data_IF_388674416750
#
_entry.id   IF_388674416750
#
_cell.length_a   1.000
_cell.length_b   1.000
_cell.length_c   1.000
_cell.angle_alpha   90.00
_cell.angle_beta   90.00
_cell.angle_gamma   90.00
#
_symmetry.space_group_name_H-M   'P 1'
#
loop_
_entity.id
_entity.type
_entity.pdbx_description
1 polymer ?
#
# COMPACT_ATOMS: atom_id res chain seq x y z
N UNK A 1 -16.61 -8.62 22.18
CA UNK A 1 -16.77 -8.20 20.84
C UNK A 1 -16.27 -7.09 19.99
N UNK A 2 -15.50 -7.43 19.38
CA UNK A 2 -14.67 -6.24 18.61
C UNK A 2 -15.01 -5.06 18.51
N UNK A 3 -14.13 -3.64 18.86
CA UNK A 3 -14.48 -2.39 19.12
C UNK A 3 -14.05 -1.85 17.58
N UNK A 4 -13.25 -2.49 16.66
CA UNK A 4 -12.97 -2.55 14.99
C UNK A 4 -13.64 -3.14 14.33
N UNK A 5 -13.71 -2.63 13.11
CA UNK A 5 -13.90 -3.65 12.05
C UNK A 5 -13.03 -4.98 11.82
N UNK A 6 -13.31 -6.29 11.65
CA UNK A 6 -12.52 -7.50 11.17
C UNK A 6 -12.99 -7.79 9.94
N UNK A 7 -11.93 -8.20 9.12
CA UNK A 7 -12.11 -8.58 7.85
C UNK A 7 -13.12 -9.66 7.37
N UNK A 8 -12.86 -11.00 8.67
CA UNK A 8 -13.43 -12.20 8.41
C UNK A 8 -14.56 -12.19 9.22
N UNK A 9 -14.17 -11.66 10.70
CA UNK A 9 -15.98 -11.65 11.28
C UNK A 9 -16.87 -10.88 11.32
N UNK A 10 -18.02 -10.63 11.84
CA UNK A 10 -19.02 -9.58 11.96
C UNK A 10 -19.98 -9.89 13.00
N UNK A 11 -20.27 -9.62 14.51
CA UNK A 11 -21.18 -10.03 15.23
C UNK A 11 -21.36 -11.49 15.40
N UNK A 12 -20.04 -12.28 15.28
CA UNK A 12 -19.58 -13.16 15.67
C UNK A 12 -20.06 -14.13 14.50
N UNK A 13 -20.61 -14.10 13.33
CA UNK A 13 -20.65 -14.23 11.93
C UNK A 13 -19.41 -14.18 11.06
N UNK A 14 -19.00 -14.99 9.93
CA UNK A 14 -18.37 -15.14 9.44
C UNK A 14 -18.79 -13.83 7.97
N UNK A 15 -17.96 -12.94 7.43
CA UNK A 15 -18.30 -12.09 6.14
C UNK A 15 -18.25 -12.78 4.71
N UNK A 16 -18.87 -12.55 4.11
CA UNK A 16 -19.71 -13.25 2.83
C UNK A 16 -18.13 -13.43 1.79
N UNK A 17 -16.94 -12.66 2.13
CA UNK A 17 -16.10 -13.17 0.72
C UNK A 17 -14.80 -14.06 1.86
N UNK A 18 -15.26 -14.23 3.24
CA UNK A 18 -13.98 -15.21 4.02
C UNK A 18 -15.01 -17.17 3.90
N UNK A 19 -16.26 -16.73 3.20
CA UNK A 19 -16.68 -18.05 3.30
C UNK A 19 -15.61 -19.38 3.11
N UNK A 20 -15.53 -18.95 1.75
CA UNK A 20 -14.62 -19.85 1.50
C UNK A 20 -13.40 -20.01 2.15
N UNK A 21 -12.67 -19.95 2.46
CA UNK A 21 -11.34 -19.36 3.27
C UNK A 21 -12.20 -20.02 4.99
N UNK A 22 -13.14 -19.80 5.40
CA UNK A 22 -13.36 -20.41 6.80
C UNK A 22 -13.52 -21.51 6.59
N UNK A 23 -14.02 -22.01 5.13
CA UNK A 23 -14.27 -23.27 4.85
C UNK A 23 -13.25 -24.34 4.88
N UNK A 24 -12.52 -24.29 4.02
CA UNK A 24 -10.82 -24.91 3.77
C UNK A 24 -10.00 -24.31 5.15
N UNK A 25 -10.44 -23.69 6.04
CA UNK A 25 -9.83 -23.59 7.54
C UNK A 25 -10.12 -24.73 8.40
N UNK A 26 -11.45 -25.02 8.15
CA UNK A 26 -12.68 -26.06 8.89
C UNK A 26 -12.41 -27.51 8.44
N UNK A 27 -11.43 -27.83 7.60
CA UNK A 27 -11.50 -29.10 6.70
C UNK A 27 -10.37 -29.51 6.50
N UNK A 28 -9.17 -28.52 7.04
CA UNK A 28 -7.75 -28.72 7.33
C UNK A 28 -7.23 -28.95 9.28
N UNK A 29 -6.73 -30.28 9.25
CA UNK A 29 -6.39 -30.43 10.57
C UNK A 29 -5.39 -29.21 10.60
N UNK A 30 -5.37 -28.80 12.11
CA UNK A 30 -4.32 -27.72 12.90
C UNK A 30 -3.44 -28.31 12.60
N UNK A 31 -2.86 -29.67 13.16
CA UNK A 31 -1.44 -30.10 12.67
C UNK A 31 -0.94 -29.71 11.25
N UNK A 32 -1.82 -29.99 9.94
CA UNK A 32 -1.45 -29.68 9.12
C UNK A 32 -1.37 -28.25 8.42
N UNK A 33 -1.93 -27.31 9.31
CA UNK A 33 -1.97 -25.51 9.20
C UNK A 33 -0.57 -25.16 9.78
N UNK A 34 -0.24 -25.80 10.85
CA UNK A 34 1.32 -25.48 11.40
C UNK A 34 2.23 -25.89 10.84
N UNK A 35 2.24 -26.99 10.38
CA UNK A 35 3.09 -27.72 9.62
C UNK A 35 3.58 -26.99 8.19
N UNK A 36 2.30 -26.57 7.73
CA UNK A 36 2.35 -25.37 6.15
C UNK A 36 2.87 -23.82 6.76
N UNK A 37 2.64 -23.08 7.75
CA UNK A 37 2.88 -22.16 7.97
C UNK A 37 4.28 -21.87 7.98
N UNK A 38 4.91 -23.31 9.06
CA UNK A 38 6.44 -23.36 9.09
C UNK A 38 7.19 -23.68 8.38
N UNK A 39 6.74 -24.75 6.75
CA UNK A 39 7.39 -24.81 5.62
C UNK A 39 7.06 -23.14 5.00
N UNK A 40 6.21 -22.43 4.74
CA UNK A 40 5.85 -21.25 4.41
C UNK A 40 7.10 -20.22 5.06
N UNK A 41 6.74 -20.23 6.54
CA UNK A 41 8.38 -19.10 6.94
C UNK A 41 9.70 -19.77 6.44
N UNK A 42 10.27 -21.25 6.33
CA UNK A 42 11.47 -21.72 6.12
C UNK A 42 11.53 -21.21 4.75
N UNK A 43 10.78 -21.47 3.80
CA UNK A 43 10.85 -20.71 2.42
C UNK A 43 11.41 -19.44 2.43
N UNK A 44 10.28 -18.54 3.47
CA UNK A 44 10.26 -17.14 2.57
C UNK A 44 11.88 -16.77 3.61
N UNK A 45 12.65 -17.77 4.39
CA UNK A 45 14.14 -17.68 5.22
C UNK A 45 14.79 -17.65 3.71
N UNK A 46 14.47 -19.01 3.05
CA UNK A 46 15.58 -19.42 2.29
C UNK A 46 15.58 -18.70 1.12
N UNK A 47 15.01 -17.71 0.57
CA UNK A 47 14.48 -17.08 -0.75
C UNK A 47 15.15 -15.48 -0.41
N UNK A 48 15.38 -15.20 0.91
CA UNK A 48 16.15 -13.98 1.03
C UNK A 48 15.53 -13.05 1.45
N UNK A 49 14.09 -12.97 1.85
CA UNK A 49 12.43 -12.30 1.74
C UNK A 49 13.48 -11.24 3.32
N UNK A 50 14.14 -10.62 3.31
CA UNK A 50 14.82 -9.60 4.51
C UNK A 50 14.18 -7.99 4.27
N UNK A 51 13.80 -7.33 5.49
CA UNK A 51 14.06 -6.15 5.43
C UNK A 51 15.22 -5.44 6.40
N UNK A 52 15.81 -4.37 5.52
CA UNK A 52 16.89 -3.50 6.22
C UNK A 52 16.33 -2.55 7.51
N UNK A 53 16.53 -3.41 8.49
CA UNK A 53 16.04 -2.02 9.77
C UNK A 53 17.77 -1.46 9.74
N UNK A 54 16.98 0.08 9.21
CA UNK A 54 18.32 0.75 9.62
C UNK A 54 18.10 1.52 11.04
N UNK A 55 18.70 1.03 11.91
CA UNK A 55 18.45 1.90 13.50
C UNK A 55 19.56 0.71 14.27
N UNK A 56 19.98 1.24 14.80
CA UNK A 56 20.94 0.24 16.14
C UNK A 56 21.84 -0.55 15.98
N UNK A 57 22.70 -0.92 15.30
CA UNK A 57 23.96 -2.13 15.28
C UNK A 57 23.98 -3.43 15.20
N UNK A 58 22.90 -3.75 15.08
CA UNK A 58 21.62 -5.25 15.52
C UNK A 58 22.31 -5.98 13.65
N UNK A 59 22.29 -7.45 13.73
CA UNK A 59 22.07 -8.21 12.46
C UNK A 59 21.01 -7.02 11.11
N UNK A 60 21.95 -6.71 10.10
CA UNK A 60 20.66 -6.04 9.20
C UNK A 60 19.67 -6.37 8.71
N UNK A 61 19.35 -7.82 8.52
CA UNK A 61 18.41 -8.61 8.34
C UNK A 61 17.57 -9.33 9.30
N UNK A 62 16.11 -8.71 9.12
CA UNK A 62 14.90 -9.34 9.85
C UNK A 62 14.45 -9.62 8.86
N UNK A 63 14.11 -11.28 9.41
CA UNK A 63 13.02 -11.98 8.49
C UNK A 63 11.65 -11.06 8.38
N UNK A 64 10.84 -10.70 7.65
CA UNK A 64 9.21 -10.40 7.49
C UNK A 64 8.55 -11.69 7.85
N UNK A 65 8.12 -11.78 9.22
CA UNK A 65 6.80 -12.67 9.26
C UNK A 65 5.80 -12.49 8.64
N UNK A 66 5.50 -13.92 8.05
CA UNK A 66 4.87 -14.12 6.83
C UNK A 66 2.94 -14.93 7.69
N UNK A 67 2.24 -14.90 7.32
CA UNK A 67 1.25 -14.78 7.54
C UNK A 67 0.22 -16.13 6.42
N UNK A 68 -0.17 -17.23 6.68
CA UNK A 68 -0.10 -17.57 5.45
C UNK A 68 -2.19 -17.81 4.70
N UNK A 69 -2.45 -17.05 6.04
CA UNK A 69 -3.99 -16.22 6.03
C UNK A 69 -4.33 -14.90 4.84
N UNK A 70 -4.53 -15.21 3.89
CA UNK A 70 -4.61 -13.75 2.90
C UNK A 70 -5.68 -12.81 3.53
N UNK A 71 -5.45 -11.73 3.30
CA UNK A 71 -6.40 -10.30 3.29
C UNK A 71 -7.22 -10.45 2.13
N UNK A 72 -8.77 -10.67 2.27
CA UNK A 72 -9.43 -10.95 0.93
C UNK A 72 -10.20 -9.83 0.63
N UNK A 73 -10.42 -9.31 -0.77
CA UNK A 73 -11.06 -8.12 -1.22
C UNK A 73 -12.07 -9.08 -2.09
N UNK A 74 -12.85 -8.82 -1.58
CA UNK A 74 -14.54 -8.82 -2.99
C UNK A 74 -14.02 -7.90 -4.20
N UNK A 75 -14.30 -8.32 -5.33
CA UNK A 75 -14.88 -7.85 -6.91
C UNK A 75 -15.12 -6.47 -6.62
N UNK A 76 -15.92 -5.97 -6.05
CA UNK A 76 -16.67 -4.37 -5.65
C UNK A 76 -15.79 -4.07 -4.86
N UNK A 77 -15.36 -4.13 -3.83
CA UNK A 77 -13.89 -3.68 -3.05
C UNK A 77 -12.71 -3.14 -3.95
N UNK A 78 -12.27 -4.08 -4.26
CA UNK A 78 -11.34 -3.97 -5.17
C UNK A 78 -11.35 -3.12 -6.24
N UNK A 79 -12.54 -2.95 -7.32
CA UNK A 79 -12.75 -2.10 -7.83
C UNK A 79 -13.13 -0.46 -8.19
N UNK A 80 -13.45 -0.36 -6.72
CA UNK A 80 -13.64 1.05 -5.65
C UNK A 80 -12.31 1.85 -5.45
N UNK A 81 -11.52 0.18 -5.20
CA UNK A 81 -10.06 0.60 -4.46
C UNK A 81 -9.31 1.58 -5.91
N UNK A 82 -9.38 0.09 -6.57
CA UNK A 82 -8.66 0.31 -8.23
C UNK A 82 -8.61 1.93 -8.60
N UNK A 83 -10.02 1.80 -9.18
CA UNK A 83 -10.42 3.62 -9.50
C UNK A 83 -10.57 4.65 -8.71
N UNK A 84 -10.04 4.01 -7.28
CA UNK A 84 -9.40 5.36 -6.41
C UNK A 84 -8.05 5.90 -6.58
N UNK A 85 -7.47 4.48 -6.49
CA UNK A 85 -5.64 4.63 -6.39
C UNK A 85 -5.71 4.88 -7.77
N UNK A 86 -5.95 5.10 -9.05
CA UNK A 86 -5.70 5.11 -10.30
C UNK A 86 -5.99 7.26 -10.70
N UNK A 87 -7.49 7.27 -9.71
CA UNK A 87 -7.58 9.05 -9.87
C UNK A 87 -6.59 9.43 -9.22
N UNK A 88 -5.97 9.28 -8.18
CA UNK A 88 -5.33 9.68 -7.37
C UNK A 88 -3.57 9.76 -7.50
N UNK A 89 -3.42 8.46 -8.41
CA UNK A 89 -1.78 8.62 -9.27
C UNK A 89 -1.45 9.69 -10.33
N UNK A 90 -3.05 9.69 -10.59
CA UNK A 90 -3.24 10.59 -11.85
C UNK A 90 -2.95 12.08 -11.72
N UNK A 91 -3.89 12.50 -10.24
CA UNK A 91 -3.65 13.91 -9.84
C UNK A 91 -2.28 14.29 -9.16
N UNK A 92 -1.89 13.40 -8.80
CA UNK A 92 -0.46 13.71 -8.04
C UNK A 92 0.52 13.89 -8.77
N UNK A 93 0.24 13.46 -9.96
CA UNK A 93 1.19 13.46 -11.30
C UNK A 93 1.08 15.03 -11.54
N UNK A 94 -0.41 14.91 -12.46
CA UNK A 94 -0.98 16.69 -12.71
C UNK A 94 -0.45 17.21 -11.53
N UNK A 95 -0.57 17.24 -10.15
CA UNK A 95 0.05 18.44 -9.29
C UNK A 95 1.64 18.44 -9.55
N UNK A 96 2.26 17.28 -10.06
CA UNK A 96 3.75 17.49 -9.98
C UNK A 96 4.17 18.61 -11.35
N UNK A 97 3.44 18.12 -12.33
CA UNK A 97 3.58 18.87 -13.24
C UNK A 97 3.20 20.57 -13.76
N UNK A 98 2.00 20.59 -13.28
CA UNK A 98 1.48 21.98 -12.40
C UNK A 98 2.51 22.56 -11.89
N UNK A 99 3.06 22.28 -10.79
CA UNK A 99 3.99 23.24 -10.20
C UNK A 99 5.53 23.28 -10.17
N UNK A 100 6.02 22.64 -11.29
CA UNK A 100 6.80 22.74 -11.99
C UNK A 100 6.94 23.25 -13.14
N UNK A 101 5.77 23.59 -13.43
CA UNK A 101 5.70 24.92 -15.36
C UNK A 101 4.45 26.19 -14.58
N UNK A 102 3.15 26.24 -14.58
CA UNK A 102 2.09 26.83 -14.41
C UNK A 102 2.04 27.81 -13.31
N UNK A 103 2.20 26.11 -12.14
CA UNK A 103 1.42 26.76 -10.55
C UNK A 103 0.25 27.00 -10.65
N UNK A 104 -0.62 26.78 -11.69
CA UNK A 104 -2.35 26.96 -11.90
C UNK A 104 -2.59 26.52 -10.54
N UNK A 105 -2.54 25.67 -9.91
CA UNK A 105 -3.23 25.48 -8.17
C UNK A 105 -2.84 26.10 -7.52
N UNK A 106 -1.65 27.34 -7.70
CA UNK A 106 -1.19 27.66 -6.68
C UNK A 106 -2.03 29.04 -7.05
N UNK A 107 -1.95 29.76 -8.56
CA UNK A 107 -2.83 30.75 -8.79
C UNK A 107 -3.95 30.84 -8.33
N UNK A 108 -4.65 29.54 -8.25
CA UNK A 108 -6.15 29.58 -8.25
C UNK A 108 -6.44 29.34 -6.47
N UNK A 109 -5.01 29.83 -5.47
CA UNK A 109 -5.20 30.14 -4.22
C UNK A 109 -5.80 28.38 -3.91
N UNK A 110 -5.91 27.33 -4.03
CA UNK A 110 -6.04 25.96 -3.64
C UNK A 110 -4.85 25.25 -2.89
N UNK A 111 -3.63 25.87 -3.20
CA UNK A 111 -2.66 24.77 -2.59
C UNK A 111 -1.62 26.44 -2.17
N UNK A 112 -1.04 27.02 -0.67
CA UNK A 112 -0.38 27.79 -0.57
C UNK A 112 0.68 27.60 -1.51
N UNK A 113 1.81 29.00 -2.08
CA UNK A 113 2.51 28.74 -2.73
C UNK A 113 4.35 28.28 -1.90
N UNK A 114 3.77 28.94 -0.81
CA UNK A 114 4.67 28.55 0.37
C UNK A 114 5.61 27.14 0.81
N UNK A 115 3.75 26.41 0.82
CA UNK A 115 4.27 25.04 0.99
C UNK A 115 4.47 23.93 -0.38
N UNK A 116 4.65 24.55 -0.54
CA UNK A 116 5.72 23.68 -2.13
C UNK A 116 6.92 24.56 -2.52
N UNK A 117 6.99 25.91 -2.98
CA UNK A 117 8.12 26.18 -3.39
C UNK A 117 9.25 26.54 -2.16
N UNK A 118 9.12 26.44 -1.11
CA UNK A 118 9.86 26.37 0.10
C UNK A 118 10.00 25.40 0.61
N UNK A 119 9.88 24.12 0.36
CA UNK A 119 9.71 22.46 0.71
C UNK A 119 10.99 22.70 -0.24
N UNK A 120 11.90 21.97 1.52
CA UNK A 120 13.41 20.87 0.87
C UNK A 120 13.02 19.78 0.06
N UNK A 121 11.92 19.45 -0.63
CA UNK A 121 11.94 18.52 -1.96
C UNK A 121 11.72 18.79 -3.14
N UNK A 122 11.32 20.05 -3.10
CA UNK A 122 11.01 20.73 -4.30
C UNK A 122 12.43 21.20 -5.02
N UNK A 123 12.67 20.35 -6.23
CA UNK A 123 13.90 20.46 -7.40
C UNK A 123 13.75 21.85 -7.94
N UNK A 124 14.31 22.58 -7.63
CA UNK A 124 14.28 24.09 -8.18
C UNK A 124 14.95 23.83 -10.13
N UNK A 125 16.10 23.17 -10.23
CA UNK A 125 16.53 22.54 -11.34
C UNK A 125 15.65 21.61 -12.13
N UNK A 126 14.19 21.33 -11.83
CA UNK A 126 13.29 20.51 -12.93
C UNK A 126 12.34 21.78 -13.07
N UNK A 127 12.30 22.80 -12.32
CA UNK A 127 11.57 24.06 -13.37
C UNK A 127 11.41 24.23 -14.60
N UNK A 128 10.43 23.70 -15.27
CA UNK A 128 10.34 24.29 -17.00
C UNK A 128 10.51 22.61 -17.41
N UNK A 129 11.09 21.94 -16.76
CA UNK A 129 11.12 20.30 -17.76
C UNK A 129 10.13 19.36 -17.26
N UNK A 130 9.77 19.19 -18.55
CA UNK A 130 8.61 18.00 -18.72
C UNK A 130 8.90 16.69 -19.52
N UNK A 131 8.92 15.84 -18.50
CA UNK A 131 9.24 14.02 -18.50
C UNK A 131 8.60 14.04 -19.87
N UNK A 132 8.80 13.07 -20.65
CA UNK A 132 8.05 11.95 -21.67
C UNK A 132 6.46 11.59 -21.06
N UNK A 133 5.47 11.97 -22.15
CA UNK A 133 4.10 11.62 -21.45
C UNK A 133 3.54 12.65 -20.35
N UNK A 134 4.20 13.50 -20.17
CA UNK A 134 4.40 14.18 -18.44
C UNK A 134 3.71 13.31 -17.21
N UNK A 135 4.94 12.50 -17.23
CA UNK A 135 4.89 11.58 -16.17
C UNK A 135 6.01 11.77 -15.30
N UNK A 136 5.70 12.10 -14.37
CA UNK A 136 7.14 12.49 -13.23
C UNK A 136 7.04 11.00 -12.43
N UNK A 137 6.12 10.35 -12.12
CA UNK A 137 5.73 9.92 -10.74
C UNK A 137 5.60 8.26 -12.15
N UNK A 138 6.28 7.74 -11.77
CA UNK A 138 5.65 6.46 -12.95
C UNK A 138 5.27 5.39 -12.10
N UNK A 139 5.98 4.87 -10.80
CA UNK A 139 5.03 3.83 -9.62
C UNK A 139 5.01 4.66 -8.87
N UNK A 140 3.66 5.03 -8.29
CA UNK A 140 3.30 5.20 -6.93
C UNK A 140 3.26 3.91 -6.05
N UNK A 141 3.34 4.09 -4.92
CA UNK A 141 2.83 3.30 -4.15
C UNK A 141 1.63 3.99 -2.97
N UNK A 142 0.72 3.60 -2.80
CA UNK A 142 -0.36 4.33 -1.87
C UNK A 142 -0.81 3.35 -0.77
N UNK A 143 -0.64 3.98 0.55
CA UNK A 143 -0.69 3.20 1.46
C UNK A 143 -2.29 3.10 2.38
N UNK A 144 -3.08 2.34 2.62
CA UNK A 144 -4.27 2.23 2.52
C UNK A 144 -4.29 1.70 3.89
N UNK A 145 -5.54 2.26 4.84
CA UNK A 145 -5.95 1.74 6.07
C UNK A 145 -7.63 1.50 5.83
N UNK A 146 -8.21 0.51 6.03
CA UNK A 146 -9.40 -0.05 6.45
C UNK A 146 -9.88 0.41 7.76
N UNK A 147 -11.02 1.18 8.23
CA UNK A 147 -11.99 1.34 9.32
C UNK A 147 -13.01 0.87 9.27
N UNK A 148 -14.07 0.37 8.32
CA UNK A 148 -15.46 0.21 8.13
C UNK A 148 -15.69 -0.88 6.64
N UNK A 149 -16.47 -1.24 6.50
CA UNK A 149 -17.13 -2.01 5.06
C UNK A 149 -16.49 -1.30 4.07
N UNK A 150 -16.79 -0.02 3.96
CA UNK A 150 -17.00 0.94 2.92
C UNK A 150 -15.84 2.16 3.16
N UNK A 151 -15.09 1.99 4.29
CA UNK A 151 -14.60 3.24 4.77
C UNK A 151 -13.11 2.71 4.94
N UNK A 152 -12.05 3.27 3.44
CA UNK A 152 -10.67 3.24 3.06
C UNK A 152 -10.10 4.73 3.43
N UNK A 153 -9.13 4.73 3.65
CA UNK A 153 -8.25 5.93 3.78
C UNK A 153 -7.09 5.94 3.43
N UNK A 154 -6.55 6.77 2.49
CA UNK A 154 -4.83 6.73 2.39
C UNK A 154 -4.31 7.48 3.52
N UNK A 155 -3.10 6.58 4.13
CA UNK A 155 -1.78 7.37 5.33
C UNK A 155 -0.97 7.98 4.56
N UNK A 156 -0.48 7.74 3.31
CA UNK A 156 1.09 8.08 2.51
C UNK A 156 0.62 7.45 0.90
N UNK A 157 1.38 8.93 0.46
CA UNK A 157 1.79 8.56 -1.22
C UNK A 157 3.49 8.51 -1.47
N UNK A 158 3.41 7.10 -1.45
CA UNK A 158 4.92 6.57 -2.08
C UNK A 158 5.47 7.39 -3.66
N UNK A 159 5.77 8.42 -3.75
CA UNK A 159 6.03 9.00 -5.02
C UNK A 159 7.64 8.95 -5.69
N UNK A 160 8.34 8.80 -4.90
CA UNK A 160 9.87 8.73 -5.13
C UNK A 160 10.67 7.28 -5.87
N UNK A 161 10.48 6.58 -4.53
CA UNK A 161 11.09 5.31 -4.88
C UNK A 161 10.38 4.14 -4.17
N UNK A 162 9.21 4.21 -4.35
CA UNK A 162 8.63 2.94 -3.90
C UNK A 162 8.95 1.46 -4.10
N UNK A 163 9.03 0.90 -2.99
CA UNK A 163 9.63 -0.38 -2.50
C UNK A 163 8.55 -1.32 -2.47
N UNK A 164 8.77 -2.74 -2.18
CA UNK A 164 7.97 -3.60 -2.04
C UNK A 164 7.07 -4.38 -2.51
N UNK A 165 7.42 -4.59 -4.31
CA UNK A 165 6.58 -5.10 -5.16
C UNK A 165 7.26 -6.57 -4.75
N UNK A 166 8.38 -6.97 -5.00
CA UNK A 166 8.96 -7.80 -4.55
C UNK A 166 8.23 -8.99 -3.44
N UNK A 167 7.67 -8.37 -2.57
CA UNK A 167 7.34 -8.89 -1.20
C UNK A 167 5.65 -9.65 -1.79
N UNK A 168 4.94 -8.97 -2.69
CA UNK A 168 3.59 -9.18 -2.99
C UNK A 168 3.89 -9.83 -4.19
N UNK A 169 4.72 -10.13 -5.06
CA UNK A 169 5.08 -11.67 -5.95
C UNK A 169 5.35 -12.76 -5.21
N UNK A 170 6.36 -12.49 -4.07
CA UNK A 170 6.75 -14.00 -3.83
C UNK A 170 5.57 -14.36 -2.70
#
# INVERSE_FOLDING_TARGET
MSTYFNEMMDRGAVRPPYARLQNWVNQMPAELRNLKQAEAEALFRRIGITFAVYGEGGDPDRLIPFDMFPRVFSAQEWYRLERGIKQRARALNAFLADVYDRGEIIRAGRIPGRLVYLNEAYEKAVAGFRPPKNVFSHIVGIDLVRTGPDDFFVLEDNCRTPSGVSYMLE
#
